data_IF_145475335930
#
_entry.id   IF_145475335930
#
_cell.length_a   1.000
_cell.length_b   1.000
_cell.length_c   1.000
_cell.angle_alpha   90.00
_cell.angle_beta   90.00
_cell.angle_gamma   90.00
#
_symmetry.space_group_name_H-M   'P 1'
#
loop_
_entity.id
_entity.type
_entity.pdbx_description
1 polymer ?
#
# COMPACT_ATOMS: atom_id res chain seq x y z
N UNK A 1 -1.14 31.95 -1.99
CA UNK A 1 -1.34 31.23 -2.69
C UNK A 1 -1.86 29.89 -2.56
N UNK A 2 -2.91 29.51 -2.76
CA UNK A 2 -4.14 28.19 -2.23
C UNK A 2 -3.21 26.61 -2.39
N UNK A 3 -3.08 25.97 -1.28
CA UNK A 3 -2.20 24.97 -1.07
C UNK A 3 -3.60 23.99 -1.64
N UNK A 4 -3.71 23.18 -2.45
CA UNK A 4 -4.53 22.14 -3.03
C UNK A 4 -4.38 20.99 -2.52
N UNK A 5 -4.72 20.21 -1.57
CA UNK A 5 -4.59 18.48 -1.52
C UNK A 5 -5.07 17.80 -2.54
N UNK A 6 -4.02 16.95 -3.46
CA UNK A 6 -3.87 16.40 -4.55
C UNK A 6 -4.72 14.97 -3.61
N UNK A 7 -5.29 14.54 -3.16
CA UNK A 7 -6.45 13.31 -3.05
C UNK A 7 -6.52 12.75 -3.93
N UNK A 8 -5.30 11.58 -4.86
CA UNK A 8 -5.82 10.84 -5.75
C UNK A 8 -6.79 10.04 -5.34
N UNK A 9 -7.95 10.54 -6.03
CA UNK A 9 -9.28 9.98 -5.91
C UNK A 9 -9.44 8.92 -6.91
N UNK A 10 -7.90 7.85 -7.55
CA UNK A 10 -7.96 7.24 -8.22
C UNK A 10 -7.80 5.49 -7.57
N UNK A 11 -8.18 5.58 -6.67
CA UNK A 11 -8.04 3.62 -6.12
C UNK A 11 -9.49 3.38 -6.18
N UNK A 12 -10.78 4.20 -6.06
CA UNK A 12 -11.86 3.65 -5.76
C UNK A 12 -12.48 3.00 -7.02
N UNK A 13 -12.59 3.69 -7.95
CA UNK A 13 -13.00 3.68 -9.20
C UNK A 13 -12.84 2.72 -10.37
N UNK A 14 -11.41 2.11 -9.88
CA UNK A 14 -11.30 0.39 -10.77
C UNK A 14 -12.03 -0.62 -10.21
N UNK A 15 -12.35 -0.64 -8.72
CA UNK A 15 -13.01 -2.01 -8.05
C UNK A 15 -14.45 -1.46 -8.33
N UNK A 16 -15.22 -0.51 -8.71
CA UNK A 16 -16.29 -0.74 -8.95
C UNK A 16 -16.59 -0.95 -10.47
N UNK A 17 -15.54 -0.50 -11.15
CA UNK A 17 -15.71 -0.27 -12.41
C UNK A 17 -15.72 -2.11 -12.88
N UNK A 18 -14.48 -2.52 -12.32
CA UNK A 18 -14.28 -4.09 -12.65
C UNK A 18 -15.33 -5.25 -12.44
N UNK A 19 -16.40 -4.25 -11.07
CA UNK A 19 -17.27 -5.24 -10.31
C UNK A 19 -18.91 -5.12 -11.75
N UNK A 20 -18.98 -3.78 -12.45
CA UNK A 20 -19.82 -3.50 -13.51
C UNK A 20 -19.57 -4.20 -15.09
N UNK A 21 -18.17 -4.15 -14.75
CA UNK A 21 -17.86 -5.14 -16.66
C UNK A 21 -17.93 -6.35 -16.42
N UNK A 22 -17.69 -7.20 -15.12
CA UNK A 22 -18.06 -8.87 -14.83
C UNK A 22 -19.39 -9.38 -14.88
N UNK A 23 -20.61 -8.10 -14.90
CA UNK A 23 -21.74 -8.39 -14.96
C UNK A 23 -22.50 -8.19 -16.43
N UNK A 24 -21.40 -7.26 -17.03
CA UNK A 24 -22.35 -7.37 -18.82
C UNK A 24 -21.61 -7.95 -19.37
N UNK A 25 -20.52 -8.95 -19.57
CA UNK A 25 -19.97 -9.89 -20.18
C UNK A 25 -20.80 -11.43 -19.78
N UNK A 26 -21.37 -11.39 -18.88
CA UNK A 26 -22.94 -12.28 -18.75
C UNK A 26 -23.90 -12.55 -19.19
N UNK A 27 -24.16 -11.62 -20.39
CA UNK A 27 -24.96 -11.68 -21.33
C UNK A 27 -25.68 -12.94 -22.11
N UNK A 28 -26.10 -13.54 -21.72
CA UNK A 28 -26.03 -14.44 -22.48
C UNK A 28 -26.33 -13.84 -23.99
N UNK A 29 -26.38 -14.62 -25.38
CA UNK A 29 -26.21 -13.94 -25.93
C UNK A 29 -27.27 -15.19 -26.94
N UNK A 30 -28.82 -14.99 -26.79
CA UNK A 30 -29.70 -16.01 -27.44
C UNK A 30 -28.75 -16.22 -28.91
N UNK A 31 -28.43 -17.44 -29.12
CA UNK A 31 -28.16 -17.65 -30.51
C UNK A 31 -28.86 -19.06 -30.90
N UNK A 32 -29.76 -18.37 -31.63
CA UNK A 32 -30.92 -19.80 -31.92
C UNK A 32 -29.90 -20.96 -32.96
N UNK A 33 -29.84 -21.71 -32.26
CA UNK A 33 -29.21 -22.93 -32.76
C UNK A 33 -30.34 -23.76 -33.94
N UNK A 34 -31.36 -23.21 -34.19
CA UNK A 34 -31.81 -23.67 -35.47
C UNK A 34 -31.44 -23.20 -36.97
N UNK A 35 -31.74 -24.00 -37.65
CA UNK A 35 -31.37 -23.35 -39.12
C UNK A 35 -31.51 -22.32 -39.36
N UNK A 36 -31.32 -21.59 -39.95
CA UNK A 36 -31.74 -19.82 -40.68
C UNK A 36 -32.61 -19.98 -41.93
N UNK A 37 -33.94 -19.22 -41.99
CA UNK A 37 -34.86 -19.42 -42.34
C UNK A 37 -34.78 -19.62 -44.06
N UNK A 38 -33.39 -18.26 -44.62
CA UNK A 38 -32.93 -18.50 -45.88
C UNK A 38 -32.27 -20.16 -46.27
N UNK A 39 -32.09 -21.35 -45.21
CA UNK A 39 -31.32 -22.12 -45.79
C UNK A 39 -32.47 -23.53 -45.54
N UNK A 40 -33.44 -22.97 -45.33
CA UNK A 40 -34.70 -24.08 -45.49
C UNK A 40 -35.77 -23.48 -46.25
N UNK A 41 -35.59 -22.94 -47.18
CA UNK A 41 -35.74 -22.30 -48.77
C UNK A 41 -35.10 -22.80 -49.73
N UNK A 42 -33.80 -23.20 -49.42
CA UNK A 42 -33.06 -24.12 -50.49
C UNK A 42 -33.00 -25.58 -50.18
N UNK A 43 -33.77 -26.07 -49.96
CA UNK A 43 -33.92 -27.99 -49.43
C UNK A 43 -34.84 -28.18 -50.15
N UNK A 44 -34.56 -29.33 -51.40
CA UNK A 44 -35.63 -30.02 -52.32
C UNK A 44 -36.64 -31.03 -51.31
N UNK A 45 -37.93 -30.81 -51.56
CA UNK A 45 -38.96 -31.60 -50.70
C UNK A 45 -38.70 -33.00 -51.01
N UNK A 46 -39.01 -34.06 -49.86
CA UNK A 46 -38.75 -35.01 -49.96
C UNK A 46 -39.44 -36.23 -50.83
N UNK A 47 -40.55 -35.70 -51.07
CA UNK A 47 -41.88 -35.94 -51.93
C UNK A 47 -41.93 -35.33 -53.32
N UNK A 48 -41.28 -35.36 -54.10
CA UNK A 48 -42.07 -34.98 -55.62
C UNK A 48 -40.82 -34.92 -56.81
N UNK A 49 -40.76 -36.55 -56.79
CA UNK A 49 -40.17 -37.44 -57.58
C UNK A 49 -40.64 -38.41 -57.67
N UNK A 50 -42.59 -39.03 -57.86
CA UNK A 50 -42.61 -40.34 -58.69
C UNK A 50 -43.27 -39.68 -59.84
N UNK A 51 -42.38 -39.84 -60.47
CA UNK A 51 -43.16 -39.56 -62.57
C UNK A 51 -43.59 -41.19 -62.28
N UNK A 52 -45.36 -41.68 -61.90
CA UNK A 52 -45.82 -42.52 -62.32
C UNK A 52 -46.02 -43.43 -63.61
N UNK A 53 -44.83 -43.30 -64.13
CA UNK A 53 -44.55 -44.28 -65.68
C UNK A 53 -45.00 -45.61 -65.62
N UNK A 54 -46.64 -45.84 -65.37
CA UNK A 54 -46.72 -47.28 -65.57
C UNK A 54 -46.81 -47.39 -67.23
N UNK A 55 -45.45 -47.86 -67.57
CA UNK A 55 -45.92 -49.13 -68.71
C UNK A 55 -44.24 -49.69 -68.68
N UNK A 56 -43.56 -50.41 -68.30
CA UNK A 56 -42.24 -51.46 -68.15
C UNK A 56 -42.64 -52.46 -67.29
N UNK A 57 -41.76 -53.66 -67.75
CA UNK A 57 -41.80 -54.70 -66.37
C UNK A 57 -40.15 -54.69 -66.00
N UNK A 58 -40.16 -54.56 -64.66
CA UNK A 58 -38.87 -54.52 -63.67
C UNK A 58 -37.97 -55.89 -63.85
N UNK A 59 -36.46 -55.63 -64.22
CA UNK A 59 -35.79 -56.37 -63.81
C UNK A 59 -34.60 -55.97 -63.13
N UNK A 60 -34.22 -56.82 -61.71
CA UNK A 60 -33.88 -56.19 -60.75
C UNK A 60 -32.18 -56.01 -61.10
N UNK A 61 -31.50 -55.35 -61.18
CA UNK A 61 -30.47 -54.87 -61.74
C UNK A 61 -29.43 -54.64 -60.42
N UNK A 62 -28.72 -55.17 -59.99
CA UNK A 62 -27.81 -55.20 -59.11
C UNK A 62 -26.93 -54.24 -58.76
N UNK A 63 -27.25 -53.14 -58.62
CA UNK A 63 -26.19 -51.92 -58.18
C UNK A 63 -25.88 -51.88 -57.10
N UNK A 64 -24.25 -52.53 -57.17
CA UNK A 64 -23.17 -51.89 -56.35
C UNK A 64 -23.09 -50.37 -55.84
N UNK A 65 -23.72 -50.20 -55.13
CA UNK A 65 -23.49 -48.61 -54.52
C UNK A 65 -21.99 -48.11 -55.06
N UNK A 66 -21.17 -47.16 -55.70
CA UNK A 66 -20.21 -46.46 -56.05
C UNK A 66 -20.06 -45.79 -55.12
N UNK A 67 -18.21 -45.83 -55.00
CA UNK A 67 -18.03 -45.04 -53.46
C UNK A 67 -18.21 -43.65 -54.18
N UNK A 68 -19.25 -43.28 -52.64
CA UNK A 68 -19.73 -41.84 -53.07
C UNK A 68 -18.50 -40.64 -52.61
N UNK A 69 -17.82 -40.30 -52.86
CA UNK A 69 -16.65 -39.01 -52.65
C UNK A 69 -17.26 -38.60 -51.51
N UNK A 70 -16.38 -38.65 -50.46
CA UNK A 70 -16.81 -38.48 -48.77
C UNK A 70 -16.88 -36.90 -48.98
N UNK A 71 -18.46 -36.14 -48.26
CA UNK A 71 -18.71 -34.93 -48.68
C UNK A 71 -18.03 -34.58 -47.44
N UNK A 72 -17.80 -32.99 -47.44
CA UNK A 72 -17.09 -32.54 -46.34
C UNK A 72 -17.90 -32.74 -45.21
N UNK A 73 -17.81 -32.86 -43.97
CA UNK A 73 -17.68 -33.58 -42.86
C UNK A 73 -18.77 -32.16 -42.13
N UNK A 74 -19.94 -32.02 -42.55
CA UNK A 74 -20.63 -30.74 -42.38
C UNK A 74 -21.16 -31.06 -40.89
N UNK A 75 -20.77 -30.19 -40.01
CA UNK A 75 -21.14 -30.21 -38.24
C UNK A 75 -21.93 -30.16 -37.91
N UNK A 76 -22.55 -31.23 -37.33
CA UNK A 76 -24.17 -31.03 -36.79
C UNK A 76 -24.11 -30.16 -35.98
N UNK A 77 -25.76 -29.48 -35.64
CA UNK A 77 -25.94 -28.60 -34.73
C UNK A 77 -25.79 -28.70 -32.94
N UNK A 78 -25.58 -30.40 -33.09
CA UNK A 78 -24.94 -30.96 -32.14
C UNK A 78 -23.76 -30.50 -31.41
N UNK A 79 -23.03 -31.02 -32.54
CA UNK A 79 -21.12 -30.42 -32.67
C UNK A 79 -20.97 -29.19 -32.38
N UNK A 80 -21.81 -28.37 -33.16
CA UNK A 80 -21.20 -26.66 -32.47
C UNK A 80 -21.78 -26.17 -31.30
N UNK A 81 -22.50 -26.79 -30.65
CA UNK A 81 -22.93 -26.53 -28.57
C UNK A 81 -22.36 -27.22 -28.62
N UNK A 82 -21.51 -28.06 -28.55
CA UNK A 82 -20.34 -28.90 -27.95
C UNK A 82 -19.02 -27.78 -28.14
N UNK A 83 -18.90 -27.74 -29.20
CA UNK A 83 -17.48 -26.15 -29.20
C UNK A 83 -18.04 -25.05 -27.99
N UNK A 84 -19.02 -24.45 -28.34
CA UNK A 84 -19.47 -23.46 -27.48
C UNK A 84 -19.53 -23.42 -26.35
N UNK A 85 -20.09 -24.79 -25.67
CA UNK A 85 -19.64 -25.18 -24.42
C UNK A 85 -18.13 -24.94 -23.72
N UNK A 86 -17.25 -25.73 -24.68
CA UNK A 86 -16.07 -25.96 -24.21
C UNK A 86 -15.31 -24.24 -24.23
N UNK A 87 -15.61 -23.52 -24.86
CA UNK A 87 -15.54 -22.35 -24.93
C UNK A 87 -15.77 -21.46 -23.91
N UNK A 88 -17.08 -21.88 -23.70
CA UNK A 88 -17.96 -20.65 -22.26
C UNK A 88 -17.20 -21.79 -20.39
N UNK A 89 -16.72 -22.86 -20.78
CA UNK A 89 -16.06 -23.61 -19.53
C UNK A 89 -14.49 -22.88 -19.69
N UNK A 90 -13.80 -22.84 -21.07
CA UNK A 90 -12.42 -22.48 -20.22
C UNK A 90 -12.58 -20.29 -20.08
N UNK A 91 -13.41 -20.01 -20.67
CA UNK A 91 -13.41 -18.30 -20.22
C UNK A 91 -13.95 -18.74 -18.63
N UNK A 92 -14.58 -19.11 -18.08
CA UNK A 92 -15.12 -19.37 -16.97
C UNK A 92 -14.03 -20.05 -15.87
N UNK A 93 -13.16 -20.74 -16.49
CA UNK A 93 -11.60 -21.47 -15.74
C UNK A 93 -11.06 -20.38 -15.82
N UNK A 94 -10.19 -19.57 -16.67
CA UNK A 94 -10.07 -18.37 -16.67
C UNK A 94 -10.32 -17.57 -16.31
N UNK A 95 -11.29 -17.13 -15.89
CA UNK A 95 -12.05 -15.93 -14.88
C UNK A 95 -11.52 -16.52 -13.40
N UNK A 96 -11.96 -17.68 -13.46
CA UNK A 96 -11.47 -18.01 -11.59
C UNK A 96 -10.13 -17.86 -11.27
N UNK A 97 -9.53 -19.03 -12.14
CA UNK A 97 -7.90 -18.70 -12.13
C UNK A 97 -7.34 -17.21 -11.98
N UNK A 98 -7.74 -16.24 -12.96
CA UNK A 98 -7.20 -14.83 -12.75
C UNK A 98 -7.70 -14.31 -11.26
N UNK A 99 -8.99 -14.44 -10.68
CA UNK A 99 -9.35 -14.06 -9.38
C UNK A 99 -8.84 -15.24 -8.64
N UNK A 100 -8.04 -16.16 -8.44
CA UNK A 100 -7.41 -17.14 -7.23
C UNK A 100 -6.39 -16.20 -7.48
N UNK A 101 -5.56 -16.06 -8.42
CA UNK A 101 -3.95 -15.47 -8.62
C UNK A 101 -4.58 -13.81 -8.32
N UNK A 102 -4.96 -13.57 -8.19
CA UNK A 102 -5.02 -11.91 -7.83
C UNK A 102 -5.46 -11.86 -6.17
N UNK A 103 -5.99 -13.05 -5.87
CA UNK A 103 -6.39 -12.87 -4.20
C UNK A 103 -4.61 -13.34 -3.45
N UNK A 104 -4.10 -14.54 -4.40
CA UNK A 104 -2.84 -14.88 -4.09
C UNK A 104 -1.55 -14.07 -4.01
N UNK A 105 -1.80 -13.29 -4.85
CA UNK A 105 -0.76 -11.91 -5.14
C UNK A 105 -1.29 -10.90 -3.98
N UNK A 106 -2.07 -10.92 -3.68
CA UNK A 106 -2.84 -9.61 -2.61
C UNK A 106 -2.62 -10.41 -1.23
N UNK A 107 -2.52 -11.55 -1.25
CA UNK A 107 -2.11 -12.03 0.06
C UNK A 107 -0.49 -12.16 0.59
N UNK A 108 0.00 -12.42 -0.59
CA UNK A 108 1.39 -12.98 -0.76
C UNK A 108 2.29 -11.44 -0.57
N UNK A 109 1.72 -10.53 -1.26
CA UNK A 109 1.97 -8.96 -0.52
C UNK A 109 1.75 -8.51 0.71
N UNK A 110 0.90 -8.79 1.41
CA UNK A 110 0.01 -8.54 2.28
C UNK A 110 1.30 -9.25 3.44
N UNK A 111 1.49 -10.29 2.93
CA UNK A 111 2.47 -11.09 4.44
C UNK A 111 3.63 -10.91 4.22
N UNK A 112 3.98 -10.54 3.26
CA UNK A 112 5.66 -9.63 2.86
C UNK A 112 5.58 -8.82 4.12
N UNK A 113 4.52 -7.53 3.32
CA UNK A 113 4.62 -6.10 4.21
C UNK A 113 4.61 -6.63 5.78
N UNK A 114 3.73 -7.49 5.92
CA UNK A 114 4.02 -7.45 7.48
C UNK A 114 5.27 -8.66 8.20
N UNK A 115 5.84 -9.01 7.24
CA UNK A 115 7.22 -9.93 7.57
C UNK A 115 8.39 -8.92 7.53
N UNK A 116 8.62 -8.06 6.69
CA UNK A 116 9.07 -6.19 6.76
C UNK A 116 8.70 -5.57 7.67
N UNK A 117 7.74 -5.78 8.23
CA UNK A 117 7.64 -4.95 9.16
C UNK A 117 7.61 -5.26 11.06
N UNK A 118 7.57 -6.30 10.95
CA UNK A 118 8.32 -7.69 12.03
C UNK A 118 10.09 -7.67 12.33
N UNK A 119 10.34 -7.90 10.93
CA UNK A 119 11.93 -7.93 10.74
C UNK A 119 12.49 -6.22 10.91
N UNK A 120 11.66 -5.33 10.72
CA UNK A 120 12.41 -3.96 11.23
C UNK A 120 11.78 -4.12 12.57
N UNK A 121 10.51 -4.18 13.04
CA UNK A 121 10.59 -3.97 14.70
C UNK A 121 11.22 -4.85 15.59
N UNK A 122 11.69 -5.84 15.23
CA UNK A 122 13.10 -6.39 15.47
C UNK A 122 14.04 -6.03 15.59
N UNK A 123 14.18 -6.01 14.42
CA UNK A 123 15.65 -4.37 14.24
C UNK A 123 15.60 -3.73 15.19
N UNK A 124 14.42 -2.92 15.46
CA UNK A 124 14.53 -1.40 16.42
C UNK A 124 14.73 -2.11 17.85
N UNK A 125 14.71 -3.08 18.39
CA UNK A 125 14.30 -3.37 19.71
C UNK A 125 15.73 -3.80 20.03
N UNK A 126 15.69 -3.62 21.60
CA UNK A 126 17.45 -3.31 21.80
C UNK A 126 18.30 -4.66 21.95
N UNK A 127 18.72 -5.09 22.06
CA UNK A 127 19.52 -6.49 22.12
C UNK A 127 19.73 -6.71 23.13
N UNK A 128 19.41 -7.94 24.28
CA UNK A 128 19.42 -8.71 25.23
C UNK A 128 20.00 -8.12 26.52
N UNK A 129 21.27 -8.03 25.72
CA UNK A 129 22.79 -7.69 26.49
C UNK A 129 22.57 -6.32 27.11
N UNK A 130 21.74 -5.16 26.29
CA UNK A 130 22.02 -3.89 26.57
C UNK A 130 21.14 -3.74 28.26
N UNK A 131 20.27 -4.83 28.29
CA UNK A 131 19.61 -4.63 29.73
C UNK A 131 18.29 -3.73 29.56
N UNK A 132 18.04 -2.69 28.65
CA UNK A 132 17.18 -1.65 28.22
C UNK A 132 16.07 -2.41 28.36
N UNK A 133 14.89 -1.90 29.66
CA UNK A 133 13.90 -2.38 29.54
C UNK A 133 12.57 -1.08 28.68
N UNK A 134 12.26 -1.77 27.19
CA UNK A 134 10.94 -0.66 26.23
C UNK A 134 9.87 -0.35 27.57
N UNK A 135 9.51 -1.52 28.18
CA UNK A 135 7.73 -1.16 28.66
C UNK A 135 8.10 0.06 29.84
N UNK A 136 8.97 -0.03 30.65
CA UNK A 136 8.85 1.14 31.95
C UNK A 136 9.81 1.87 31.32
N UNK A 137 10.53 2.35 30.32
CA UNK A 137 10.91 3.53 29.36
C UNK A 137 10.00 3.88 28.40
N UNK A 138 9.24 3.61 27.77
CA UNK A 138 8.25 4.06 27.13
C UNK A 138 7.36 4.40 27.83
N UNK A 139 6.62 4.18 29.33
CA UNK A 139 5.96 4.93 30.01
C UNK A 139 6.61 6.34 31.00
N UNK A 140 7.69 6.80 30.71
CA UNK A 140 8.58 7.34 31.58
C UNK A 140 8.67 8.58 30.05
N UNK A 141 8.98 7.74 29.05
CA UNK A 141 8.59 9.02 27.92
C UNK A 141 7.31 9.78 27.90
N UNK A 142 6.54 9.12 27.86
CA UNK A 142 4.94 9.37 27.81
C UNK A 142 4.54 9.72 29.21
N UNK A 143 5.32 10.00 30.19
CA UNK A 143 4.51 10.70 31.91
C UNK A 143 5.62 11.84 31.29
N UNK A 144 6.76 11.90 30.53
CA UNK A 144 7.21 13.50 30.10
C UNK A 144 7.20 14.05 29.61
N UNK A 145 6.77 13.41 28.30
CA UNK A 145 5.66 14.38 27.33
C UNK A 145 4.48 15.03 27.35
N UNK A 146 3.53 14.11 28.82
CA UNK A 146 2.25 14.24 29.15
C UNK A 146 2.66 15.94 29.77
N UNK A 147 3.97 15.75 30.94
CA UNK A 147 4.15 17.16 31.70
C UNK A 147 4.51 17.98 31.14
N UNK A 148 5.61 17.67 30.25
CA UNK A 148 5.66 19.08 28.94
C UNK A 148 4.59 19.84 28.67
N UNK A 149 3.17 19.16 28.23
CA UNK A 149 1.64 19.61 27.79
C UNK A 149 1.12 20.25 28.99
N UNK A 150 1.29 19.43 30.34
CA UNK A 150 0.72 20.57 31.30
C UNK A 150 1.11 21.83 31.88
N UNK A 151 2.76 21.72 31.48
CA UNK A 151 3.12 23.29 31.27
C UNK A 151 2.96 24.29 30.15
N UNK A 152 2.92 23.71 29.20
CA UNK A 152 2.49 24.67 28.35
C UNK A 152 0.99 24.64 27.54
N UNK A 153 0.44 24.01 28.77
CA UNK A 153 -1.25 24.32 28.85
C UNK A 153 -1.43 25.46 28.18
N UNK A 154 -1.09 26.94 28.89
CA UNK A 154 -1.98 28.17 28.98
C UNK A 154 -0.88 28.97 28.22
N UNK A 155 -0.04 27.62 26.83
CA UNK A 155 0.86 29.01 25.81
C UNK A 155 0.35 29.11 24.44
N UNK A 156 0.99 29.11 23.59
CA UNK A 156 0.66 29.33 22.41
C UNK A 156 0.50 28.24 22.11
N UNK A 157 -0.46 28.01 21.11
CA UNK A 157 -0.62 26.40 20.12
C UNK A 157 0.58 26.08 19.62
N UNK A 158 1.10 26.39 19.52
CA UNK A 158 2.81 26.49 18.52
C UNK A 158 3.70 25.84 19.80
N UNK A 159 3.89 26.18 21.14
CA UNK A 159 4.55 25.50 22.24
C UNK A 159 3.06 24.34 22.80
N UNK A 160 2.54 24.28 22.63
CA UNK A 160 1.92 23.70 23.15
C UNK A 160 1.47 22.19 22.18
N UNK A 161 2.54 22.15 20.54
CA UNK A 161 2.24 21.32 20.17
C UNK A 161 3.93 20.66 20.43
N UNK A 162 5.00 21.91 20.28
CA UNK A 162 6.52 20.85 20.82
C UNK A 162 7.21 20.99 21.08
N UNK A 163 6.22 21.87 22.54
CA UNK A 163 7.56 21.25 23.86
C UNK A 163 7.02 19.84 24.13
N UNK A 164 5.89 19.54 24.31
CA UNK A 164 5.66 17.97 24.49
C UNK A 164 5.73 17.24 23.29
N UNK A 165 6.47 17.34 22.49
CA UNK A 165 6.89 16.40 21.15
C UNK A 165 8.61 16.54 21.76
N UNK A 166 9.23 18.01 22.12
CA UNK A 166 10.57 18.02 22.41
C UNK A 166 11.24 16.97 23.61
N UNK A 167 10.35 17.20 24.65
CA UNK A 167 10.40 16.76 25.99
C UNK A 167 10.31 15.26 25.89
N UNK A 168 9.41 14.49 24.80
CA UNK A 168 9.39 12.92 24.77
C UNK A 168 10.63 12.11 23.92
N UNK A 169 11.26 13.30 22.78
CA UNK A 169 12.31 13.09 22.30
C UNK A 169 13.46 13.10 23.33
N UNK A 170 13.39 13.73 24.06
CA UNK A 170 14.74 13.95 25.38
C UNK A 170 14.52 13.16 25.95
N UNK A 171 13.32 12.60 26.37
CA UNK A 171 12.80 11.32 27.73
C UNK A 171 13.87 10.25 27.02
N UNK A 172 12.93 10.25 25.24
CA UNK A 172 13.45 8.37 25.06
C UNK A 172 14.98 8.41 24.70
N UNK A 173 15.64 9.36 24.28
CA UNK A 173 17.31 9.36 24.77
C UNK A 173 18.00 9.04 25.60
N UNK A 174 17.37 9.69 26.80
CA UNK A 174 17.64 9.19 28.24
C UNK A 174 17.23 8.20 28.52
N UNK A 175 16.26 7.47 28.86
CA UNK A 175 15.53 6.50 28.76
C UNK A 175 15.34 5.52 28.01
N UNK A 176 15.84 5.11 27.39
CA UNK A 176 15.41 4.38 25.93
C UNK A 176 16.80 4.70 24.76
N UNK A 177 18.36 5.02 25.43
CA UNK A 177 19.30 5.08 24.82
C UNK A 177 19.64 4.12 23.28
N UNK A 178 19.56 2.97 23.41
CA UNK A 178 19.81 2.06 22.21
C UNK A 178 18.69 2.15 21.37
N UNK A 179 17.55 2.21 21.70
CA UNK A 179 16.06 1.97 20.99
C UNK A 179 16.39 3.56 20.51
N UNK A 180 16.22 4.58 21.43
CA UNK A 180 16.44 5.91 20.03
C UNK A 180 17.86 5.94 18.90
N UNK A 181 18.46 5.41 19.09
CA UNK A 181 19.71 5.51 18.40
C UNK A 181 19.19 4.52 17.01
N UNK A 182 18.45 3.07 17.20
CA UNK A 182 18.42 2.20 16.69
C UNK A 182 17.17 2.71 15.45
N UNK A 183 16.67 3.52 16.05
CA UNK A 183 15.44 4.82 15.13
C UNK A 183 15.68 5.42 14.80
N UNK A 184 17.03 6.31 14.80
CA UNK A 184 17.59 7.01 14.32
C UNK A 184 18.30 6.39 13.20
N UNK A 185 19.24 5.32 13.30
CA UNK A 185 20.13 5.17 12.49
C UNK A 185 18.61 4.40 10.99
N UNK A 186 17.42 3.74 11.62
CA UNK A 186 16.46 3.04 10.44
C UNK A 186 16.08 4.17 9.47
N UNK A 187 15.69 5.74 10.60
CA UNK A 187 15.29 7.21 9.93
C UNK A 187 16.62 7.22 8.84
N UNK A 188 17.68 7.76 8.89
CA UNK A 188 19.20 7.83 8.49
C UNK A 188 19.06 7.01 7.12
N UNK A 189 18.65 5.46 7.05
CA UNK A 189 18.59 4.84 6.09
C UNK A 189 17.70 4.74 4.84
N UNK A 190 16.66 5.34 5.55
CA UNK A 190 15.90 5.88 4.63
C UNK A 190 15.77 7.53 4.03
N UNK A 191 16.75 8.39 4.71
CA UNK A 191 16.87 9.91 4.22
C UNK A 191 17.95 9.21 3.49
N UNK A 192 18.62 8.84 3.52
CA UNK A 192 20.12 8.53 2.86
C UNK A 192 19.63 8.48 0.63
N UNK A 193 18.83 7.32 0.99
CA UNK A 193 17.74 7.38 -0.64
C UNK A 193 17.36 8.68 -1.16
N UNK A 194 17.18 9.91 0.10
CA UNK A 194 17.20 10.96 -1.01
C UNK A 194 17.80 12.15 -0.52
N UNK A 195 19.04 12.37 -0.95
CA UNK A 195 19.65 13.76 -0.66
C UNK A 195 19.32 14.40 -0.73
N UNK A 196 18.29 15.42 -1.08
CA UNK A 196 17.90 16.36 -0.36
C UNK A 196 17.54 16.74 1.19
N UNK A 197 17.03 16.14 1.82
CA UNK A 197 16.23 15.31 3.00
C UNK A 197 18.08 14.96 3.84
N UNK A 198 18.66 13.87 3.23
CA UNK A 198 19.98 14.16 4.02
C UNK A 198 20.85 14.75 4.12
N UNK A 199 20.65 16.15 3.17
CA UNK A 199 21.93 16.94 3.23
C UNK A 199 20.55 18.07 4.36
N UNK A 200 19.46 18.40 3.98
CA UNK A 200 18.87 19.29 5.40
C UNK A 200 19.04 18.62 6.86
N UNK A 201 18.58 17.54 6.68
CA UNK A 201 19.41 16.57 8.47
C UNK A 201 20.53 17.15 8.85
N UNK A 202 21.56 17.03 8.37
CA UNK A 202 23.23 17.22 8.79
C UNK A 202 22.88 18.57 8.67
N UNK A 203 22.53 19.33 7.90
CA UNK A 203 22.35 21.02 8.20
C UNK A 203 21.65 21.45 9.53
N UNK A 204 20.97 20.52 9.54
CA UNK A 204 19.89 20.69 11.01
C UNK A 204 21.01 19.96 12.17
N UNK A 205 21.21 19.83 11.98
CA UNK A 205 21.76 18.98 13.10
C UNK A 205 23.61 19.68 13.64
N UNK A 206 23.85 20.09 11.90
CA UNK A 206 25.16 21.40 12.86
C UNK A 206 24.47 22.16 13.51
N UNK A 207 23.64 23.18 12.93
CA UNK A 207 22.70 24.20 13.47
C UNK A 207 22.40 23.90 14.87
N UNK A 208 22.06 22.39 15.12
CA UNK A 208 21.51 22.44 16.53
C UNK A 208 22.76 21.86 17.53
N UNK A 209 24.07 21.62 17.39
CA UNK A 209 25.13 21.65 18.06
C UNK A 209 25.41 23.00 18.13
N UNK A 210 26.01 23.46 17.31
CA UNK A 210 26.01 25.11 17.35
C UNK A 210 25.63 25.94 17.94
N UNK A 211 24.16 26.00 17.92
CA UNK A 211 23.54 26.04 19.02
C UNK A 211 23.64 25.98 20.62
N UNK A 212 24.15 24.71 20.96
CA UNK A 212 24.65 24.10 22.49
C UNK A 212 25.76 24.60 22.50
N UNK A 213 26.29 24.38 21.55
CA UNK A 213 28.03 25.03 21.97
C UNK A 213 28.05 26.71 22.28
N UNK A 214 27.33 27.76 21.59
CA UNK A 214 27.22 28.81 21.70
C UNK A 214 26.52 29.40 23.04
N UNK A 215 25.40 28.52 23.44
CA UNK A 215 24.46 28.73 24.37
C UNK A 215 25.72 28.04 25.65
N UNK A 216 26.30 27.21 25.34
CA UNK A 216 26.98 26.46 26.59
C UNK A 216 28.22 27.98 27.24
N UNK A 217 28.43 28.59 25.37
CA UNK A 217 29.54 29.42 26.30
C UNK A 217 29.09 30.81 26.76
N UNK A 218 27.81 31.27 26.13
CA UNK A 218 27.04 32.33 26.44
C UNK A 218 26.32 31.92 27.81
N UNK A 219 26.28 30.77 28.91
CA UNK A 219 25.84 30.58 30.07
C UNK A 219 27.16 30.37 30.94
N UNK A 220 28.14 30.25 30.75
CA UNK A 220 29.65 30.03 31.20
C UNK A 220 30.04 31.63 31.27
N UNK A 221 29.58 32.87 30.40
CA UNK A 221 29.96 33.82 30.54
C UNK A 221 29.01 34.39 31.43
N UNK A 222 27.45 34.50 31.36
CA UNK A 222 26.41 35.13 32.04
C UNK A 222 26.78 34.40 33.79
N UNK A 223 27.27 33.03 34.08
CA UNK A 223 27.22 32.78 35.36
C UNK A 223 28.74 33.51 35.83
N UNK A 224 29.73 33.93 34.95
CA UNK A 224 30.86 34.68 35.59
C UNK A 224 30.82 36.03 35.87
N UNK A 225 29.51 36.67 34.78
CA UNK A 225 29.49 38.03 34.86
C UNK A 225 28.35 38.18 36.59
N UNK A 226 27.31 37.41 36.65
CA UNK A 226 26.52 37.08 38.00
C UNK A 226 27.58 37.17 39.36
N UNK A 227 28.76 36.10 39.67
CA UNK A 227 29.46 36.09 40.03
C UNK A 227 30.23 37.15 40.39
N UNK A 228 30.85 38.10 39.51
CA UNK A 228 31.52 39.29 39.68
C UNK A 228 30.86 40.10 40.18
N UNK A 229 29.65 40.41 39.77
CA UNK A 229 28.22 41.37 40.28
C UNK A 229 28.33 41.29 41.75
N UNK A 230 28.39 39.53 42.49
CA UNK A 230 28.31 39.44 43.65
C UNK A 230 29.65 39.91 44.35
N UNK A 231 30.48 38.95 43.41
CA UNK A 231 31.60 39.83 44.31
C UNK A 231 31.68 41.42 44.68
N UNK A 232 31.81 42.18 43.34
CA UNK A 232 31.62 43.80 43.62
C UNK A 232 30.61 44.02 44.47
N UNK A 233 29.18 43.70 44.78
CA UNK A 233 28.57 44.10 45.96
C UNK A 233 28.94 43.27 47.04
N UNK A 234 29.92 42.05 47.16
CA UNK A 234 30.05 41.83 48.59
C UNK A 234 30.76 43.04 49.41
N UNK A 235 32.02 43.18 48.00
CA UNK A 235 33.47 43.92 48.22
C UNK A 235 32.84 45.40 48.33
N UNK A 236 31.48 46.16 48.15
CA UNK A 236 30.93 47.27 48.06
C UNK A 236 29.93 47.60 49.65
N UNK A 237 29.89 46.20 50.08
CA UNK A 237 29.37 45.85 51.60
C UNK A 237 30.43 46.09 52.98
N UNK A 238 31.84 45.25 52.32
CA UNK A 238 32.25 45.19 53.37
C UNK A 238 32.93 46.64 53.41
N UNK A 239 33.55 47.37 52.19
CA UNK A 239 34.10 48.41 52.10
C UNK A 239 32.80 49.52 53.11
N UNK A 240 31.62 49.96 52.48
CA UNK A 240 30.36 50.76 54.23
C UNK A 240 30.55 50.04 55.12
N UNK A 241 30.85 48.62 55.57
CA UNK A 241 30.74 48.28 57.28
C UNK A 241 32.39 49.07 57.58
N UNK A 242 33.69 49.02 56.91
CA UNK A 242 34.67 49.66 56.86
C UNK A 242 34.46 50.78 57.35
N UNK A 243 33.69 51.80 56.70
CA UNK A 243 33.87 53.01 56.86
C UNK A 243 32.96 53.59 58.19
N UNK A 244 32.41 53.05 58.75
CA UNK A 244 31.87 52.82 60.49
C UNK A 244 30.75 54.17 60.18
N UNK A 245 29.72 53.57 59.87
CA UNK A 245 28.12 53.81 60.00
C UNK A 245 27.47 52.87 59.99
#
# INVERSE_FOLDING_TARGET
MAFRPLLRQRAVVPAMAAAVSAGAVLAPRRVDAEETPAELSNRKPIYDEMALDTTAPTLPSSTKPAGTRAEPYRPTPTDRLAVQIGHARMALYHQAVRGERAVDNALTQTLRLEHSFTSTMRSLAPPRESGEKIFPGALYVLVASMAGSMVTRNRNLLLRASVPLAVGITAAHLFLPTTSKNVGDLIWTYEEKYPVLADAHLRTRTSITELIETGKAHAGMGLGMVEGKLHATKDGLEDWVRKGR
#
